data_IF_904919935877
#
_entry.id   IF_904919935877
#
_cell.length_a   1.000
_cell.length_b   1.000
_cell.length_c   1.000
_cell.angle_alpha   90.00
_cell.angle_beta   90.00
_cell.angle_gamma   90.00
#
_symmetry.space_group_name_H-M   'P 1'
#
loop_
_entity.id
_entity.type
_entity.pdbx_description
1 polymer ?
#
# COMPACT_ATOMS: atom_id res chain seq x y z
N UNK A 1 -17.63 8.59 -35.30
CA UNK A 1 -16.41 8.38 -35.13
C UNK A 1 -15.89 6.59 -34.34
N UNK A 2 -16.24 5.89 -33.93
CA UNK A 2 -15.85 4.65 -33.12
C UNK A 2 -14.62 4.34 -32.89
N UNK A 3 -13.83 4.79 -31.96
CA UNK A 3 -13.01 4.19 -31.91
C UNK A 3 -13.07 2.80 -31.02
N UNK A 4 -12.35 1.90 -32.26
CA UNK A 4 -12.16 0.55 -32.31
C UNK A 4 -11.37 -0.15 -30.76
N UNK A 5 -12.06 -0.33 -29.90
CA UNK A 5 -11.87 -0.61 -28.68
C UNK A 5 -10.73 -1.86 -28.54
N UNK A 6 -9.31 -1.58 -28.11
CA UNK A 6 -8.21 -2.47 -28.12
C UNK A 6 -9.02 -4.01 -27.63
N UNK A 7 -8.51 -5.15 -27.77
CA UNK A 7 -8.68 -6.81 -27.57
C UNK A 7 -8.74 -6.56 -26.07
N UNK A 8 -7.94 -5.89 -25.37
CA UNK A 8 -7.86 -5.54 -23.62
C UNK A 8 -9.02 -5.03 -23.38
N UNK A 9 -9.73 -3.97 -23.84
CA UNK A 9 -10.33 -3.00 -23.43
C UNK A 9 -11.97 -3.51 -23.81
N UNK A 10 -11.86 -4.29 -24.28
CA UNK A 10 -13.40 -5.32 -24.72
C UNK A 10 -13.04 -6.41 -23.55
N UNK A 11 -12.09 -6.81 -23.42
CA UNK A 11 -12.32 -7.69 -22.48
C UNK A 11 -12.54 -7.54 -21.13
N UNK A 12 -11.86 -6.38 -20.69
CA UNK A 12 -12.58 -5.39 -19.39
C UNK A 12 -13.81 -5.48 -19.31
N UNK A 13 -14.25 -4.38 -20.47
CA UNK A 13 -15.61 -4.43 -20.36
C UNK A 13 -16.35 -5.83 -20.20
N UNK A 14 -16.11 -6.73 -20.78
CA UNK A 14 -16.80 -8.06 -20.62
C UNK A 14 -16.58 -8.08 -18.64
N UNK A 15 -15.35 -8.26 -18.47
CA UNK A 15 -15.35 -8.64 -17.08
C UNK A 15 -16.12 -7.58 -16.09
N UNK A 16 -16.22 -6.74 -16.87
CA UNK A 16 -16.54 -5.18 -16.14
C UNK A 16 -17.88 -5.70 -15.57
N UNK A 17 -19.38 -5.64 -17.03
CA UNK A 17 -21.02 -5.66 -17.19
C UNK A 17 -20.75 -7.31 -16.48
N UNK A 18 -19.79 -8.29 -16.19
CA UNK A 18 -20.22 -9.53 -16.09
C UNK A 18 -20.05 -9.93 -14.65
N UNK A 19 -19.27 -9.13 -13.97
CA UNK A 19 -18.54 -9.44 -12.36
C UNK A 19 -18.52 -8.11 -11.84
N UNK A 20 -18.42 -6.96 -12.35
CA UNK A 20 -19.01 -5.70 -11.29
C UNK A 20 -19.69 -5.67 -10.18
N UNK A 21 -21.39 -6.38 -10.13
CA UNK A 21 -22.52 -6.24 -9.12
C UNK A 21 -21.93 -7.59 -8.04
N UNK A 22 -21.16 -8.45 -8.66
CA UNK A 22 -20.39 -9.40 -7.62
C UNK A 22 -19.29 -8.85 -6.77
N UNK A 23 -18.56 -8.68 -7.71
CA UNK A 23 -17.50 -7.75 -7.14
C UNK A 23 -17.52 -7.28 -6.13
N UNK A 24 -18.85 -5.94 -6.12
CA UNK A 24 -18.91 -5.03 -4.98
C UNK A 24 -20.09 -5.60 -4.01
N UNK A 25 -20.60 -6.72 -4.63
CA UNK A 25 -21.30 -7.22 -3.46
C UNK A 25 -19.84 -7.96 -2.16
N UNK A 26 -19.04 -8.89 -2.73
CA UNK A 26 -17.81 -9.29 -1.83
C UNK A 26 -17.55 -7.91 -1.61
N UNK A 27 -17.08 -6.62 -1.89
CA UNK A 27 -16.14 -5.75 -1.32
C UNK A 27 -17.21 -4.86 -0.08
N UNK A 28 -18.67 -4.87 -0.26
CA UNK A 28 -19.48 -4.33 1.07
C UNK A 28 -19.43 -5.55 1.59
N UNK A 29 -19.01 -6.94 2.23
CA UNK A 29 -18.91 -7.41 3.37
C UNK A 29 -17.34 -7.10 3.74
N UNK A 30 -16.38 -6.43 3.12
CA UNK A 30 -15.38 -6.35 3.45
C UNK A 30 -14.93 -4.91 3.60
N UNK A 31 -15.63 -4.03 3.70
CA UNK A 31 -15.23 -2.40 4.17
C UNK A 31 -16.95 -2.28 4.57
N UNK A 32 -16.56 -1.68 5.60
CA UNK A 32 -17.59 -0.69 6.35
C UNK A 32 -18.92 0.48 5.29
N UNK A 33 -17.92 1.14 4.73
CA UNK A 33 -18.54 2.10 3.97
C UNK A 33 -18.80 1.22 2.66
N UNK A 34 -20.35 2.06 2.13
CA UNK A 34 -20.94 1.34 0.71
C UNK A 34 -20.26 2.05 -0.34
N UNK A 35 -19.97 3.88 0.03
CA UNK A 35 -19.00 4.19 -0.94
C UNK A 35 -17.72 3.77 -1.30
N UNK A 36 -16.80 3.30 -0.11
CA UNK A 36 -15.94 2.98 -0.39
C UNK A 36 -15.85 1.49 -0.86
N UNK A 37 -16.71 0.58 -1.00
CA UNK A 37 -16.77 -0.52 -1.86
C UNK A 37 -16.89 -0.24 -3.37
N UNK A 38 -17.95 0.73 -3.61
CA UNK A 38 -17.94 1.35 -5.12
C UNK A 38 -16.89 1.77 -5.43
N UNK A 39 -15.58 2.64 -5.04
CA UNK A 39 -14.56 2.98 -5.29
C UNK A 39 -13.62 2.22 -5.66
N UNK A 40 -13.53 1.23 -4.43
CA UNK A 40 -12.72 -0.20 -4.67
C UNK A 40 -12.97 -0.77 -5.84
N UNK A 41 -14.55 -1.16 -6.46
CA UNK A 41 -15.03 -1.56 -7.17
C UNK A 41 -14.57 -0.78 -8.65
N UNK A 42 -14.62 0.36 -8.79
CA UNK A 42 -13.76 0.77 -9.76
C UNK A 42 -12.10 0.98 -9.95
N UNK A 43 -11.72 1.15 -8.95
CA UNK A 43 -10.14 1.02 -9.20
C UNK A 43 -9.45 -0.36 -9.85
N UNK A 44 -10.25 -1.41 -8.84
CA UNK A 44 -9.87 -2.96 -9.33
C UNK A 44 -9.86 -2.75 -11.31
N UNK A 45 -11.05 -2.30 -11.61
CA UNK A 45 -11.26 -2.06 -13.18
C UNK A 45 -10.17 -1.19 -13.93
N UNK A 46 -10.28 -0.16 -13.04
CA UNK A 46 -9.23 1.21 -13.45
C UNK A 46 -7.79 0.47 -13.75
N UNK A 47 -7.43 -0.22 -12.24
CA UNK A 47 -5.87 -1.13 -12.73
C UNK A 47 -5.66 -2.39 -13.52
N UNK A 48 -6.82 -2.94 -14.43
CA UNK A 48 -7.24 -4.28 -15.13
C UNK A 48 -6.76 -3.31 -16.54
N UNK A 49 -7.54 -1.90 -16.91
CA UNK A 49 -7.71 -0.69 -18.21
C UNK A 49 -5.98 -0.66 -17.72
N UNK A 50 -5.30 0.03 -17.22
CA UNK A 50 -4.16 0.27 -16.71
C UNK A 50 -2.52 -0.52 -17.32
N UNK A 51 -2.82 -2.04 -17.82
CA UNK A 51 -2.42 -3.27 -17.68
C UNK A 51 -1.68 -3.25 -19.44
N UNK A 52 -0.63 -3.11 -19.15
CA UNK A 52 -0.21 -3.43 -20.81
C UNK A 52 -0.46 -4.44 -21.63
N UNK A 53 -0.86 -5.92 -20.68
CA UNK A 53 -1.09 -6.90 -21.13
C UNK A 53 -2.27 -7.54 -20.18
N UNK A 54 -3.41 -7.51 -20.60
CA UNK A 54 -4.35 -9.01 -20.08
C UNK A 54 -4.49 -9.91 -20.70
N UNK A 55 -4.09 -11.33 -20.29
CA UNK A 55 -5.12 -12.24 -20.94
C UNK A 55 -6.17 -12.73 -20.26
N UNK A 56 -6.85 -13.33 -20.75
CA UNK A 56 -8.37 -13.81 -20.09
C UNK A 56 -8.26 -15.16 -19.03
N UNK A 57 -8.49 -14.08 -17.90
CA UNK A 57 -8.47 -15.41 -16.50
C UNK A 57 -9.38 -16.37 -16.54
N UNK A 58 -8.78 -17.82 -16.30
CA UNK A 58 -9.70 -18.50 -16.16
C UNK A 58 -10.19 -19.05 -15.56
N UNK A 59 -10.35 -18.10 -14.06
CA UNK A 59 -11.25 -17.74 -12.93
C UNK A 59 -10.93 -16.50 -13.23
N UNK A 60 -12.21 -15.61 -13.33
CA UNK A 60 -12.17 -14.21 -13.73
C UNK A 60 -12.50 -13.98 -12.11
N UNK A 61 -13.50 -14.23 -11.73
CA UNK A 61 -13.90 -13.81 -10.12
C UNK A 61 -12.52 -13.92 -8.94
N UNK A 62 -11.82 -15.02 -8.86
CA UNK A 62 -10.52 -15.64 -8.15
C UNK A 62 -9.21 -14.18 -8.69
N UNK A 63 -9.40 -13.86 -10.00
CA UNK A 63 -8.64 -13.45 -10.38
C UNK A 63 -8.65 -11.78 -9.30
N UNK A 64 -10.14 -11.33 -9.90
CA UNK A 64 -10.71 -9.51 -9.40
C UNK A 64 -10.39 -9.46 -8.17
N UNK A 65 -10.45 -10.57 -7.25
CA UNK A 65 -10.47 -10.62 -5.72
C UNK A 65 -9.26 -10.57 -5.56
N UNK A 66 -8.32 -11.27 -6.46
CA UNK A 66 -6.68 -11.04 -6.00
C UNK A 66 -6.16 -9.41 -5.97
N UNK A 67 -6.39 -8.70 -7.18
CA UNK A 67 -6.66 -7.82 -7.88
C UNK A 67 -7.19 -6.26 -6.27
N UNK A 68 -8.30 -6.65 -6.01
CA UNK A 68 -9.17 -6.50 -5.11
C UNK A 68 -8.95 -5.97 -3.56
N UNK A 69 -8.40 -7.55 -3.20
CA UNK A 69 -7.25 -7.51 -1.81
C UNK A 69 -6.24 -6.97 -1.91
N UNK A 70 -5.58 -6.86 -3.13
CA UNK A 70 -4.55 -5.96 -3.02
C UNK A 70 -4.74 -4.16 -2.38
N UNK A 71 -5.52 -3.60 -3.59
CA UNK A 71 -6.46 -2.29 -2.82
C UNK A 71 -7.10 -2.26 -1.34
N UNK A 72 -7.52 -3.26 -1.17
CA UNK A 72 -8.20 -3.52 0.17
C UNK A 72 -7.32 -3.60 1.54
N UNK A 73 -5.97 -4.24 0.98
CA UNK A 73 -4.82 -3.92 2.41
C UNK A 73 -4.17 -2.49 2.23
N UNK A 74 -3.93 -2.01 1.17
CA UNK A 74 -3.70 -0.73 0.42
C UNK A 74 -4.15 0.48 1.45
N UNK A 75 -5.93 0.01 1.21
CA UNK A 75 -6.67 1.16 1.71
C UNK A 75 -6.95 1.31 3.81
N UNK A 76 -6.52 -0.32 3.69
CA UNK A 76 -6.76 -0.32 5.26
C UNK A 76 -5.42 0.09 6.17
N UNK A 77 -4.45 0.12 5.21
CA UNK A 77 -2.97 0.45 5.67
C UNK A 77 -2.91 2.00 5.88
N UNK A 78 -3.24 2.30 4.63
CA UNK A 78 -3.58 4.08 4.80
C UNK A 78 -4.41 4.55 6.01
N UNK A 79 -5.73 3.74 6.02
CA UNK A 79 -6.20 4.21 7.15
C UNK A 79 -5.64 4.11 8.01
N UNK A 80 -5.03 3.14 8.70
CA UNK A 80 -4.56 2.56 9.93
C UNK A 80 -3.01 3.48 10.17
N UNK A 81 -2.25 4.10 9.18
CA UNK A 81 -1.72 5.07 9.14
C UNK A 81 -2.17 6.66 9.72
N UNK A 82 -3.59 7.07 9.05
CA UNK A 82 -4.39 8.32 8.97
C UNK A 82 -4.68 8.71 10.22
N UNK A 83 -5.10 7.04 11.13
CA UNK A 83 -5.50 6.84 12.59
C UNK A 83 -4.30 7.19 13.35
N UNK A 84 -3.85 6.61 13.41
CA UNK A 84 -2.24 6.53 14.08
C UNK A 84 -1.76 8.08 14.23
N UNK A 85 -2.18 8.82 13.15
CA UNK A 85 -1.08 9.98 13.10
C UNK A 85 -2.23 11.34 13.94
N UNK A 86 -3.49 10.66 13.53
CA UNK A 86 -4.47 11.83 14.26
C UNK A 86 -4.14 11.31 15.74
N UNK A 87 -4.20 10.39 16.17
CA UNK A 87 -4.30 9.57 17.82
C UNK A 87 -3.00 10.27 18.33
N UNK A 88 -1.40 10.34 17.26
CA UNK A 88 -0.55 11.46 17.93
C UNK A 88 -0.98 13.03 18.09
N UNK A 89 -1.33 13.60 16.77
CA UNK A 89 -1.93 14.66 17.14
C UNK A 89 -2.76 15.07 18.15
N UNK A 90 -3.76 14.40 18.57
CA UNK A 90 -4.89 14.48 19.50
C UNK A 90 -3.66 14.86 21.26
N UNK A 91 -2.55 14.64 21.19
CA UNK A 91 -1.91 14.31 22.40
C UNK A 91 -1.10 15.55 22.53
N UNK A 92 -1.04 16.74 21.25
CA UNK A 92 -0.44 17.57 21.33
C UNK A 92 -1.81 18.76 21.26
N UNK A 93 -1.78 19.92 21.89
CA UNK A 93 -2.26 21.11 22.41
C UNK A 93 -2.65 21.85 20.91
N UNK A 94 -4.01 22.10 21.22
CA UNK A 94 -4.75 23.04 20.07
C UNK A 94 -3.48 24.07 19.34
N UNK A 95 -3.74 24.97 20.01
CA UNK A 95 -2.66 26.10 19.87
C UNK A 95 -1.01 25.86 19.39
N UNK A 96 -0.65 24.42 18.81
CA UNK A 96 0.91 24.41 19.03
C UNK A 96 0.59 22.77 17.89
N UNK A 97 -0.56 22.89 17.52
CA UNK A 97 -0.82 21.38 16.51
C UNK A 97 -0.57 22.28 15.04
N UNK A 98 -0.03 21.32 13.83
CA UNK A 98 0.40 22.15 12.54
C UNK A 98 -0.46 22.48 11.97
N UNK A 99 -0.83 23.25 11.24
CA UNK A 99 -1.60 23.74 10.29
C UNK A 99 -2.15 22.49 9.37
N UNK A 100 -3.61 22.68 8.99
CA UNK A 100 -4.08 21.95 8.21
C UNK A 100 -3.20 21.39 6.96
N UNK A 101 -2.43 22.49 6.65
CA UNK A 101 -1.51 22.19 4.96
C UNK A 101 -0.49 21.28 5.79
N UNK A 102 0.53 21.89 6.77
CA UNK A 102 1.36 20.94 7.42
C UNK A 102 0.95 19.45 7.30
N UNK A 103 -0.36 19.33 8.49
CA UNK A 103 -0.95 18.09 8.68
C UNK A 103 -0.45 17.33 7.63
N UNK A 104 -1.40 17.49 6.36
CA UNK A 104 -1.49 16.99 5.34
C UNK A 104 -0.13 16.34 4.60
N UNK A 105 0.93 17.58 4.44
CA UNK A 105 2.16 17.01 4.31
C UNK A 105 3.28 16.13 5.00
N UNK A 106 2.66 16.30 6.10
CA UNK A 106 3.16 15.20 7.26
C UNK A 106 2.76 14.33 6.46
N UNK A 107 1.61 13.96 6.47
CA UNK A 107 0.57 12.81 6.30
C UNK A 107 1.06 12.06 4.66
N UNK A 108 1.17 12.91 3.71
CA UNK A 108 2.01 12.61 2.42
C UNK A 108 2.82 11.84 2.54
N UNK A 109 4.11 12.65 3.38
CA UNK A 109 5.69 11.90 3.35
C UNK A 109 5.39 10.75 4.38
N UNK A 110 4.68 10.19 5.08
CA UNK A 110 4.64 8.92 5.98
C UNK A 110 3.88 7.82 5.09
N UNK A 111 3.02 8.43 4.34
CA UNK A 111 2.10 7.72 3.31
C UNK A 111 3.32 7.06 2.26
N UNK A 112 4.49 7.91 1.90
CA UNK A 112 5.37 7.92 1.33
C UNK A 112 6.52 7.19 1.95
N UNK A 113 6.68 7.04 3.03
CA UNK A 113 7.54 6.41 3.50
C UNK A 113 7.57 5.13 4.35
N UNK A 114 5.88 4.91 4.19
CA UNK A 114 5.04 3.02 4.54
C UNK A 114 4.96 2.90 3.49
N UNK A 115 4.95 3.01 2.29
CA UNK A 115 5.32 2.63 0.91
C UNK A 115 6.49 1.71 0.55
N UNK A 116 7.46 2.51 1.00
CA UNK A 116 8.92 2.63 0.47
C UNK A 116 9.21 1.32 1.22
N UNK A 117 9.01 1.19 2.29
CA UNK A 117 9.34 0.13 3.63
C UNK A 117 8.33 -0.87 2.88
N UNK A 118 7.22 -0.68 2.55
CA UNK A 118 6.57 -1.74 2.24
C UNK A 118 7.35 -2.76 1.22
N UNK A 119 8.25 -2.60 0.66
CA UNK A 119 8.83 -3.11 -0.24
C UNK A 119 9.65 -4.58 0.34
N UNK A 120 10.06 -4.12 1.64
CA UNK A 120 10.85 -4.80 2.46
C UNK A 120 10.05 -6.25 3.50
N UNK A 121 10.75 -7.32 3.25
CA UNK A 121 10.37 -8.40 4.63
C UNK A 121 10.09 -7.45 5.84
N UNK A 122 8.77 -8.22 5.88
CA UNK A 122 8.50 -8.07 7.62
C UNK A 122 9.61 -7.87 8.73
N UNK A 123 10.71 -8.75 8.83
CA UNK A 123 11.98 -8.54 9.31
C UNK A 123 12.81 -7.66 8.89
N UNK A 124 13.20 -7.54 7.72
CA UNK A 124 13.78 -6.20 7.39
C UNK A 124 13.13 -5.19 7.57
N UNK A 125 12.02 -4.61 7.29
CA UNK A 125 11.25 -3.70 7.57
C UNK A 125 11.58 -3.42 9.25
N UNK A 126 11.41 -4.50 10.14
CA UNK A 126 11.10 -4.05 11.68
C UNK A 126 12.31 -3.66 12.11
N UNK A 127 13.66 -4.60 11.47
CA UNK A 127 14.77 -4.37 11.67
C UNK A 127 15.57 -3.09 11.56
N UNK A 128 14.82 -2.40 10.45
CA UNK A 128 15.31 -0.72 10.19
C UNK A 128 14.78 0.00 11.15
N UNK A 129 13.44 0.32 11.51
CA UNK A 129 12.70 1.10 12.49
C UNK A 129 13.35 0.61 13.99
N UNK A 130 13.79 -0.73 14.63
CA UNK A 130 14.03 -0.43 15.67
C UNK A 130 15.31 0.45 15.79
N UNK A 131 16.07 0.44 14.83
CA UNK A 131 17.23 0.79 14.86
C UNK A 131 17.40 2.62 14.28
N UNK A 132 16.17 2.81 13.36
CA UNK A 132 16.00 4.27 13.16
C UNK A 132 15.39 5.32 14.08
N UNK A 133 14.35 4.54 14.77
CA UNK A 133 13.10 5.07 15.75
C UNK A 133 13.36 5.12 17.01
N UNK A 134 13.65 3.52 17.25
CA UNK A 134 14.19 2.99 19.04
C UNK A 134 15.42 3.50 19.25
N UNK A 135 16.36 3.39 18.59
CA UNK A 135 18.22 3.47 18.62
C UNK A 135 18.99 2.20 18.96
N UNK A 136 17.62 0.72 18.53
CA UNK A 136 18.30 -0.29 19.06
C UNK A 136 19.50 -0.65 18.81
N UNK A 137 20.57 -1.31 19.81
CA UNK A 137 21.66 -2.04 18.66
C UNK A 137 21.79 -3.42 18.09
N UNK A 138 22.44 -3.47 17.12
CA UNK A 138 22.55 -4.60 16.25
C UNK A 138 22.10 -5.65 16.50
N UNK A 139 23.18 -6.10 17.36
CA UNK A 139 22.64 -7.33 18.74
C UNK A 139 21.58 -7.70 19.46
N UNK A 140 21.17 -6.67 19.84
CA UNK A 140 19.65 -6.57 20.76
C UNK A 140 18.77 -6.80 19.36
N UNK A 141 18.10 -6.29 18.20
CA UNK A 141 17.89 -6.44 17.28
C UNK A 141 17.90 -8.04 16.32
N UNK A 142 19.09 -8.63 16.52
CA UNK A 142 19.76 -9.76 16.49
C UNK A 142 18.55 -11.23 17.18
N UNK A 143 18.52 -10.88 18.67
CA UNK A 143 17.86 -11.51 19.38
C UNK A 143 16.56 -11.44 19.31
N UNK A 144 16.02 -10.04 19.12
CA UNK A 144 14.76 -9.69 19.35
C UNK A 144 13.95 -10.33 17.89
N UNK A 145 14.48 -10.43 16.81
CA UNK A 145 13.65 -11.08 15.24
C UNK A 145 14.41 -12.65 15.44
N UNK A 146 15.36 -13.11 15.87
CA UNK A 146 15.84 -14.69 15.76
C UNK A 146 16.52 -14.44 14.65
N UNK A 147 17.50 -13.69 14.43
CA UNK A 147 18.49 -13.84 13.37
C UNK A 147 20.13 -13.12 13.84
N UNK A 148 21.00 -13.60 13.10
CA UNK A 148 22.27 -13.74 12.98
C UNK A 148 22.52 -11.78 12.71
N UNK A 149 23.66 -11.33 13.94
CA UNK A 149 24.16 -9.82 13.62
C UNK A 149 24.40 -9.66 12.08
N UNK A 150 24.86 -10.39 11.18
CA UNK A 150 25.42 -10.05 10.32
C UNK A 150 23.91 -9.55 9.13
N UNK A 151 22.76 -10.80 9.67
CA UNK A 151 21.42 -10.72 8.92
C UNK A 151 20.91 -9.20 9.41
N UNK A 152 21.23 -8.82 10.51
CA UNK A 152 20.51 -7.66 11.20
C UNK A 152 21.16 -6.36 9.84
N UNK A 153 22.69 -6.32 9.51
CA UNK A 153 23.03 -5.61 8.93
C UNK A 153 22.40 -5.75 7.29
N UNK A 154 22.57 -6.67 6.86
CA UNK A 154 21.71 -6.80 5.77
C UNK A 154 20.63 -5.92 5.26
N UNK A 155 19.55 -6.63 6.12
CA UNK A 155 18.05 -6.28 6.70
C UNK A 155 18.38 -4.30 6.81
N UNK A 156 19.24 -3.84 7.16
CA UNK A 156 19.64 -2.48 7.66
C UNK A 156 20.08 -1.56 6.08
N UNK A 157 20.60 -2.17 5.79
CA UNK A 157 21.31 -2.03 4.39
C UNK A 157 20.01 -1.90 3.05
N UNK A 158 19.57 -3.08 3.40
CA UNK A 158 17.84 -2.88 2.65
C UNK A 158 17.55 -2.00 2.97
N UNK A 159 17.08 -1.60 4.11
CA UNK A 159 16.12 -0.33 4.72
C UNK A 159 16.97 1.05 3.49
N UNK A 160 17.80 1.12 4.16
CA UNK A 160 18.33 2.59 3.71
C UNK A 160 18.68 2.40 1.99
N UNK A 161 18.65 1.27 1.24
CA UNK A 161 18.62 1.40 -0.12
C UNK A 161 17.26 1.96 -0.55
N UNK A 162 16.10 1.52 0.41
CA UNK A 162 14.78 2.41 0.02
C UNK A 162 14.73 3.64 0.28
N UNK A 163 15.30 4.38 0.56
CA UNK A 163 15.44 5.75 1.55
C UNK A 163 16.19 6.18 0.27
N UNK A 164 17.30 6.22 -0.14
CA UNK A 164 18.67 6.31 -1.13
C UNK A 164 17.62 6.22 -2.45
N UNK A 165 16.28 5.18 -2.94
CA UNK A 165 15.42 5.36 -3.92
C UNK A 165 14.77 6.16 -3.72
N UNK A 166 14.05 6.56 -2.66
CA UNK A 166 13.23 7.51 -2.66
C UNK A 166 13.75 9.17 -2.49
N UNK A 167 14.68 9.00 -2.80
CA UNK A 167 16.26 10.87 -2.47
C UNK A 167 16.30 11.06 -3.73
N UNK A 168 16.79 9.76 -4.28
CA UNK A 168 17.76 10.38 -5.41
C UNK A 168 17.13 9.39 -7.06
N UNK A 169 16.04 8.48 -6.66
CA UNK A 169 15.69 7.45 -7.65
C UNK A 169 16.70 6.42 -7.81
N UNK A 170 16.12 5.13 -8.33
CA UNK A 170 17.28 3.98 -8.78
C UNK A 170 18.47 3.89 -9.33
N UNK A 171 19.61 3.47 -8.58
CA UNK A 171 20.88 3.57 -9.12
C UNK A 171 21.00 2.80 -10.49
N UNK A 172 21.14 2.90 -11.46
CA UNK A 172 21.81 2.72 -12.92
C UNK A 172 22.82 1.67 -12.49
#
# INVERSE_FOLDING_TARGET
MSSLQSPQQQLVGTLYRDHRGWLLGWLRRNVACPHRAEDLSQDTFIRLLGREQLLEPREPRAFLVSIAKGLLFDHFRRAALEQAYLDELMLIPEGEQPSLEEQQLILEDLKAIDRLLGKLSSKARAAFLYNRLDGMPHAEIAVRLGVSVPRVRQYLAQGLRQCYIALYGEPT
#
